data_IF_296237258559
#
_entry.id   IF_296237258559
#
_cell.length_a   1.000
_cell.length_b   1.000
_cell.length_c   1.000
_cell.angle_alpha   90.00
_cell.angle_beta   90.00
_cell.angle_gamma   90.00
#
_symmetry.space_group_name_H-M   'P 1'
#
loop_
_entity.id
_entity.type
_entity.pdbx_description
1 polymer ?
#
# COMPACT_ATOMS: atom_id res chain seq x y z
N UNK A 1 29.21 -2.54 0.87
CA UNK A 1 29.31 -1.55 2.46
C UNK A 1 28.51 -0.14 2.03
N UNK A 2 27.28 -0.21 2.31
CA UNK A 2 26.66 0.87 2.39
C UNK A 2 25.98 0.92 3.47
N UNK A 3 26.97 0.99 4.77
CA UNK A 3 26.20 1.69 6.14
C UNK A 3 24.81 2.48 5.82
N UNK A 4 24.10 1.42 6.03
CA UNK A 4 22.64 2.11 6.20
C UNK A 4 22.70 3.47 6.96
N UNK A 5 22.65 5.04 7.02
CA UNK A 5 22.69 6.04 7.36
C UNK A 5 21.19 6.24 7.22
N UNK A 6 20.35 5.75 8.12
CA UNK A 6 18.58 6.42 8.13
C UNK A 6 19.01 7.64 9.28
N UNK A 7 19.52 8.31 8.42
CA UNK A 7 19.25 10.00 9.22
C UNK A 7 17.82 10.25 9.33
N UNK A 8 17.40 10.05 10.09
CA UNK A 8 15.72 10.20 10.64
C UNK A 8 16.21 11.78 10.73
N UNK A 9 14.75 12.27 11.19
CA UNK A 9 15.19 13.80 11.84
C UNK A 9 15.32 13.53 13.42
N UNK A 10 15.32 14.57 13.46
CA UNK A 10 15.47 14.03 15.97
C UNK A 10 14.11 14.17 16.27
N UNK A 11 13.54 14.32 15.69
CA UNK A 11 12.10 14.26 16.01
C UNK A 11 11.28 13.12 15.60
N UNK A 12 11.84 12.39 14.86
CA UNK A 12 11.14 10.99 14.54
C UNK A 12 11.42 10.02 15.32
N UNK A 13 10.78 9.07 15.56
CA UNK A 13 10.50 7.83 16.10
C UNK A 13 10.88 6.57 14.99
N UNK A 14 11.44 6.23 15.07
CA UNK A 14 11.27 4.76 14.08
C UNK A 14 9.97 3.92 14.62
N UNK A 15 9.39 3.25 14.09
CA UNK A 15 8.17 2.45 14.01
C UNK A 15 8.57 1.13 13.24
N UNK A 16 9.43 1.25 12.78
CA UNK A 16 9.59 -0.19 11.41
C UNK A 16 10.80 -0.68 11.64
N UNK A 17 10.17 -2.02 11.93
CA UNK A 17 10.99 -2.82 12.80
C UNK A 17 11.20 -3.87 11.27
N UNK A 18 12.24 -3.30 11.00
CA UNK A 18 12.84 -4.01 9.53
C UNK A 18 12.86 -5.96 9.81
N UNK A 19 13.91 -6.19 10.46
CA UNK A 19 13.94 -7.28 10.78
C UNK A 19 12.70 -8.01 10.88
N UNK A 20 11.78 -7.58 11.38
CA UNK A 20 10.18 -8.22 12.37
C UNK A 20 9.40 -8.68 10.76
N UNK A 21 9.45 -7.24 9.76
CA UNK A 21 9.19 -6.97 8.87
C UNK A 21 9.49 -8.47 7.50
N UNK A 22 10.91 -8.48 7.68
CA UNK A 22 11.71 -9.73 6.63
C UNK A 22 10.96 -11.05 6.83
N UNK A 23 11.19 -10.96 8.35
CA UNK A 23 10.60 -12.61 9.13
C UNK A 23 9.08 -12.97 8.27
N UNK A 24 8.73 -11.73 8.47
CA UNK A 24 6.85 -11.82 7.87
C UNK A 24 6.69 -11.81 6.55
N UNK A 25 7.90 -11.55 5.95
CA UNK A 25 7.44 -11.84 4.44
C UNK A 25 7.99 -13.18 3.90
N UNK A 26 8.63 -13.64 4.72
CA UNK A 26 9.63 -14.98 4.46
C UNK A 26 8.97 -16.39 5.34
N UNK A 27 7.61 -16.15 5.68
CA UNK A 27 6.89 -16.85 6.26
C UNK A 27 6.22 -17.97 5.11
N UNK A 28 5.54 -18.82 6.15
CA UNK A 28 5.20 -20.05 5.29
C UNK A 28 3.65 -19.61 4.37
N UNK A 29 3.10 -19.78 3.71
CA UNK A 29 2.09 -19.82 3.25
C UNK A 29 0.58 -20.54 4.39
N UNK A 30 -0.15 -19.86 4.67
CA UNK A 30 -1.52 -20.17 5.32
C UNK A 30 -1.86 -20.88 5.25
N UNK A 31 -2.56 -22.57 6.21
CA UNK A 31 -3.35 -22.99 5.74
C UNK A 31 -4.85 -22.43 5.53
N UNK A 32 -5.98 -23.35 4.81
CA UNK A 32 -7.01 -23.20 4.97
C UNK A 32 -7.67 -22.56 6.26
N UNK A 33 -7.22 -22.83 7.37
CA UNK A 33 -8.02 -23.22 8.65
C UNK A 33 -7.75 -21.76 8.76
N UNK A 34 -6.52 -21.08 8.97
CA UNK A 34 -5.85 -19.95 9.52
C UNK A 34 -6.45 -18.89 8.18
N UNK A 35 -6.47 -19.25 6.78
CA UNK A 35 -7.05 -18.32 6.05
C UNK A 35 -8.86 -17.92 6.66
N UNK A 36 -9.80 -18.76 6.74
CA UNK A 36 -11.05 -18.75 7.42
C UNK A 36 -10.64 -18.15 8.82
N UNK A 37 -10.13 -18.25 9.45
CA UNK A 37 -10.08 -17.45 11.38
C UNK A 37 -9.44 -15.62 10.56
N UNK A 38 -8.34 -15.52 9.99
CA UNK A 38 -8.50 -14.32 9.87
C UNK A 38 -9.19 -13.50 8.80
N UNK A 39 -10.01 -14.25 7.87
CA UNK A 39 -11.34 -14.06 7.14
C UNK A 39 -12.66 -13.62 7.74
N UNK A 40 -12.74 -14.38 9.05
CA UNK A 40 -13.78 -14.30 9.69
C UNK A 40 -13.73 -12.86 10.87
N UNK A 41 -12.64 -12.59 11.01
CA UNK A 41 -12.21 -11.67 11.75
C UNK A 41 -12.34 -10.28 11.41
N UNK A 42 -11.94 -10.13 9.98
CA UNK A 42 -11.94 -9.19 8.90
C UNK A 42 -13.74 -9.26 8.69
N UNK A 43 -14.59 -9.64 8.34
CA UNK A 43 -15.83 -9.91 7.94
C UNK A 43 -16.91 -8.97 9.55
N UNK A 44 -16.34 -9.57 10.92
CA UNK A 44 -16.31 -8.83 12.05
C UNK A 44 -16.28 -7.47 12.13
N UNK A 45 -15.51 -6.75 10.97
CA UNK A 45 -15.04 -5.30 11.00
C UNK A 45 -13.89 -5.19 12.14
N UNK A 46 -13.38 -6.58 12.38
CA UNK A 46 -12.20 -6.22 13.73
C UNK A 46 -10.89 -5.86 12.92
N UNK A 47 -10.15 -5.10 12.83
CA UNK A 47 -8.94 -4.88 12.27
C UNK A 47 -7.93 -6.04 12.37
N UNK A 48 -7.41 -6.36 11.15
CA UNK A 48 -6.34 -7.06 11.29
C UNK A 48 -4.90 -6.89 11.53
N UNK A 49 -4.24 -7.69 12.79
CA UNK A 49 -3.10 -7.63 12.59
C UNK A 49 -1.31 -7.90 11.31
N UNK A 50 -0.85 -6.88 11.65
CA UNK A 50 0.43 -6.99 10.69
C UNK A 50 0.68 -8.56 10.16
N UNK A 51 0.47 -9.43 11.23
CA UNK A 51 0.91 -10.79 11.21
C UNK A 51 -0.24 -11.47 10.49
N UNK A 52 -1.46 -11.18 10.33
CA UNK A 52 -2.45 -11.70 9.96
C UNK A 52 -2.44 -10.92 8.23
N UNK A 53 -1.93 -9.68 7.80
CA UNK A 53 -1.94 -9.24 6.80
C UNK A 53 -1.11 -9.95 6.22
N UNK A 54 0.21 -9.84 6.96
CA UNK A 54 1.63 -11.27 6.33
C UNK A 54 1.09 -12.44 6.00
N UNK A 55 0.05 -13.01 6.72
CA UNK A 55 -0.48 -14.10 6.35
C UNK A 55 -1.09 -14.38 4.84
N UNK A 56 -2.06 -13.68 5.09
CA UNK A 56 -2.88 -13.16 3.86
C UNK A 56 -2.06 -12.96 2.59
N UNK A 57 -0.92 -12.28 2.86
CA UNK A 57 0.08 -11.30 1.54
C UNK A 57 0.58 -12.83 1.20
N UNK A 58 1.07 -13.96 1.85
CA UNK A 58 1.79 -15.26 2.01
C UNK A 58 0.97 -16.51 1.18
N UNK A 59 -0.28 -16.25 1.07
CA UNK A 59 -1.46 -17.01 -0.17
C UNK A 59 -0.32 -17.40 -1.66
N UNK A 60 -0.55 -18.55 -2.34
CA UNK A 60 0.01 -18.89 -2.93
C UNK A 60 -0.87 -19.36 -4.18
N UNK A 61 -1.90 -19.98 -4.23
CA UNK A 61 -2.96 -20.69 -4.79
C UNK A 61 -4.26 -20.01 -5.18
N UNK A 62 -4.62 -20.09 -6.00
CA UNK A 62 -5.78 -19.55 -6.35
C UNK A 62 -7.48 -20.02 -5.41
N UNK A 63 -7.55 -21.20 -5.11
CA UNK A 63 -8.58 -20.90 -3.79
C UNK A 63 -8.44 -20.25 -2.54
N UNK A 64 -6.69 -20.27 -1.94
CA UNK A 64 -7.09 -19.50 -0.94
C UNK A 64 -6.99 -17.79 -1.14
N UNK A 65 -6.65 -17.59 -2.51
CA UNK A 65 -7.40 -16.30 -3.18
C UNK A 65 -8.96 -15.75 -2.97
N UNK A 66 -9.36 -16.79 -3.38
CA UNK A 66 -10.81 -16.66 -3.60
C UNK A 66 -11.17 -16.53 -2.72
N UNK A 67 -11.16 -17.05 -1.61
CA UNK A 67 -11.69 -16.84 -0.05
C UNK A 67 -11.52 -15.19 0.51
N UNK A 68 -10.20 -14.88 0.09
CA UNK A 68 -9.87 -13.53 0.29
C UNK A 68 -10.32 -12.69 -0.43
N UNK A 69 -10.82 -12.63 -1.68
CA UNK A 69 -11.70 -11.83 -2.85
C UNK A 69 -13.19 -11.60 -2.59
N UNK A 70 -13.48 -12.87 -2.10
CA UNK A 70 -14.75 -12.79 -1.82
C UNK A 70 -15.38 -12.32 -0.79
N UNK A 71 -14.66 -12.12 0.50
CA UNK A 71 -14.97 -11.75 1.88
C UNK A 71 -14.78 -10.17 1.36
N UNK A 72 -13.76 -9.62 0.80
CA UNK A 72 -13.54 -8.29 0.20
C UNK A 72 -14.33 -7.80 -0.12
N UNK A 73 -14.82 -8.23 -1.28
CA UNK A 73 -16.47 -8.06 -1.59
C UNK A 73 -17.50 -7.68 -0.89
N UNK A 74 -17.85 -8.65 0.09
CA UNK A 74 -18.56 -8.86 1.38
C UNK A 74 -18.40 -7.63 1.70
N UNK A 75 -17.53 -7.49 2.27
CA UNK A 75 -16.98 -6.36 3.41
C UNK A 75 -17.23 -4.92 2.75
N UNK A 76 -16.58 -4.62 1.33
CA UNK A 76 -16.80 -3.75 0.73
C UNK A 76 -18.75 -3.28 0.46
N UNK A 77 -19.22 -4.58 0.10
CA UNK A 77 -20.58 -3.97 -0.21
C UNK A 77 -21.74 -3.81 1.40
N UNK A 78 -21.01 -4.49 2.30
CA UNK A 78 -21.66 -4.25 3.65
C UNK A 78 -21.53 -2.97 4.05
N UNK A 79 -20.03 -2.14 3.81
CA UNK A 79 -20.08 -1.00 4.76
C UNK A 79 -20.11 0.22 3.49
N UNK A 80 -20.04 -0.13 2.48
CA UNK A 80 -19.98 1.00 1.18
C UNK A 80 -21.18 0.88 0.46
N UNK A 81 -22.07 -0.50 0.30
CA UNK A 81 -22.82 -0.97 -0.57
C UNK A 81 -22.32 -0.64 -1.84
N UNK A 82 -23.14 -0.52 -3.30
CA UNK A 82 -22.25 -0.16 -4.55
C UNK A 82 -21.80 1.27 -4.93
N UNK A 83 -21.95 1.99 -4.23
CA UNK A 83 -21.60 3.44 -4.59
C UNK A 83 -20.09 3.56 -4.76
N UNK A 84 -19.79 4.15 -5.91
CA UNK A 84 -18.26 4.51 -6.18
C UNK A 84 -18.15 5.98 -6.02
N UNK A 85 -16.85 6.13 -5.61
CA UNK A 85 -16.44 7.98 -5.28
C UNK A 85 -15.79 8.13 -6.63
N UNK A 86 -16.59 9.07 -7.59
CA UNK A 86 -15.40 9.62 -8.76
C UNK A 86 -14.82 11.01 -8.27
N UNK A 87 -13.90 11.06 -8.86
CA UNK A 87 -12.74 12.48 -9.06
C UNK A 87 -12.12 12.64 -9.93
N UNK A 88 -11.65 13.71 -10.57
CA UNK A 88 -10.47 13.72 -11.59
C UNK A 88 -9.50 14.47 -10.88
N UNK A 89 -8.30 13.73 -10.99
CA UNK A 89 -6.60 14.50 -10.58
C UNK A 89 -6.41 16.10 -11.32
N UNK A 90 -6.13 16.91 -10.91
CA UNK A 90 -5.62 18.20 -11.57
C UNK A 90 -4.43 18.71 -10.55
N UNK A 91 -3.41 18.53 -11.70
CA UNK A 91 -2.29 18.37 -11.61
C UNK A 91 -2.07 20.25 -12.15
N UNK A 92 -1.36 20.79 -10.90
CA UNK A 92 -1.36 22.19 -11.25
C UNK A 92 0.56 22.79 -11.91
N UNK A 93 1.33 21.33 -11.35
CA UNK A 93 2.60 21.84 -12.45
C UNK A 93 3.31 20.64 -12.09
N UNK A 94 4.56 20.16 -12.59
CA UNK A 94 5.45 19.12 -12.83
C UNK A 94 6.43 19.47 -12.75
N UNK A 95 7.16 20.92 -12.02
CA UNK A 95 8.40 21.47 -11.29
C UNK A 95 8.61 20.40 -10.29
N UNK A 96 9.81 19.69 -9.63
CA UNK A 96 9.86 19.17 -8.29
C UNK A 96 11.50 18.83 -8.36
N UNK A 97 11.88 19.30 -7.10
CA UNK A 97 13.50 19.32 -6.83
C UNK A 97 14.18 17.65 -6.25
N UNK A 98 12.76 16.65 -6.57
CA UNK A 98 13.27 15.56 -5.73
C UNK A 98 13.81 14.94 -7.11
N UNK A 99 13.92 13.62 -7.12
CA UNK A 99 15.13 12.99 -8.12
C UNK A 99 14.53 11.51 -8.06
N UNK A 100 13.23 10.60 -7.19
CA UNK A 100 12.55 9.68 -7.23
C UNK A 100 12.76 8.65 -8.53
N UNK A 101 13.38 7.82 -8.88
CA UNK A 101 13.68 6.85 -9.44
C UNK A 101 12.37 6.02 -10.10
N UNK A 102 11.57 5.89 -9.56
CA UNK A 102 9.81 5.94 -10.42
C UNK A 102 8.95 6.80 -10.71
N UNK A 103 9.56 7.72 -10.58
CA UNK A 103 8.62 9.33 -10.72
C UNK A 103 8.86 9.91 -12.42
N UNK A 104 8.07 10.14 -12.88
CA UNK A 104 8.69 10.72 -14.22
C UNK A 104 8.83 12.46 -14.71
N UNK A 105 8.25 12.93 -12.86
CA UNK A 105 8.51 14.34 -12.92
C UNK A 105 10.38 14.34 -12.24
N UNK A 106 10.91 13.77 -11.46
CA UNK A 106 11.67 13.59 -11.45
C UNK A 106 12.76 14.76 -11.79
N UNK A 107 13.69 15.77 -10.98
CA UNK A 107 14.37 16.43 -11.65
C UNK A 107 15.37 16.02 -13.07
N UNK A 108 15.74 14.91 -12.88
CA UNK A 108 16.83 14.86 -14.06
C UNK A 108 16.61 14.42 -15.35
N UNK A 109 15.34 14.30 -15.06
CA UNK A 109 14.19 13.86 -16.36
C UNK A 109 14.21 15.36 -17.45
N UNK A 110 14.80 14.91 -18.15
CA UNK A 110 14.97 16.36 -19.44
C UNK A 110 14.05 16.12 -20.67
N UNK A 111 13.17 14.98 -20.48
CA UNK A 111 12.58 14.71 -21.50
C UNK A 111 11.01 15.20 -21.34
N UNK A 112 10.60 15.94 -20.46
CA UNK A 112 9.58 16.14 -20.11
C UNK A 112 9.29 17.76 -20.22
N UNK A 113 8.75 18.37 -20.56
CA UNK A 113 8.61 20.10 -20.80
C UNK A 113 8.04 20.06 -19.03
N UNK A 114 8.36 21.71 -18.25
CA UNK A 114 8.27 21.83 -17.44
C UNK A 114 6.92 22.52 -17.38
N UNK A 115 6.00 22.61 -17.05
CA UNK A 115 4.93 23.48 -16.86
C UNK A 115 4.27 23.58 -15.33
N UNK A 116 4.07 24.84 -14.86
CA UNK A 116 2.89 25.10 -13.58
C UNK A 116 1.97 26.37 -14.40
N UNK A 117 0.80 25.61 -14.07
CA UNK A 117 -0.58 26.68 -14.56
C UNK A 117 -0.34 28.12 -13.68
N UNK A 118 -0.32 28.82 -14.59
CA UNK A 118 -0.88 30.29 -14.19
C UNK A 118 -2.10 30.30 -13.72
N UNK A 119 -2.52 31.39 -12.59
CA UNK A 119 -3.88 31.63 -12.43
C UNK A 119 -4.95 31.80 -13.31
N UNK A 120 -4.73 32.45 -14.40
CA UNK A 120 -5.42 32.08 -16.06
C UNK A 120 -5.57 31.23 -16.15
N UNK A 121 -5.36 29.83 -15.92
CA UNK A 121 -4.81 28.61 -16.71
C UNK A 121 -5.87 27.54 -16.10
N UNK A 122 -5.98 28.20 -14.58
CA UNK A 122 -6.65 26.91 -13.38
C UNK A 122 -8.08 27.67 -13.63
#
# INVERSE_FOLDING_TARGET
>A
MLANIRRLSPKFRDFIDDPSLEALVGRAPPDAHEIEDIVQRSLSKEPLSVMEVAALLAIRDEAGWSVVLDAARELKRAVYGDRMVLFAPFYVGNECVNDCTYCSYRRSNDAVTRHTLSPDEL
#
